data_IF_240752374056
#
_entry.id   IF_240752374056
#
_cell.length_a   1.000
_cell.length_b   1.000
_cell.length_c   1.000
_cell.angle_alpha   90.00
_cell.angle_beta   90.00
_cell.angle_gamma   90.00
#
_symmetry.space_group_name_H-M   'P 1'
#
loop_
_entity.id
_entity.type
_entity.pdbx_description
1 polymer ?
#
# COMPACT_ATOMS: atom_id res chain seq x y z
N UNK A 1 -29.11 -2.75 -27.67
CA UNK A 1 -28.33 -1.99 -27.08
C UNK A 1 -26.83 -2.85 -27.01
N UNK A 2 -25.61 -2.21 -27.52
CA UNK A 2 -24.48 -2.80 -28.23
C UNK A 2 -23.77 -3.45 -27.14
N UNK A 3 -22.75 -4.21 -26.86
CA UNK A 3 -22.74 -4.77 -25.39
C UNK A 3 -20.97 -4.19 -25.30
N UNK A 4 -20.73 -2.59 -25.11
CA UNK A 4 -19.38 -2.10 -24.60
C UNK A 4 -18.73 -2.65 -23.51
N UNK A 5 -17.28 -3.14 -24.22
CA UNK A 5 -16.60 -4.02 -23.47
C UNK A 5 -15.64 -3.08 -22.55
N UNK A 6 -15.38 -3.42 -21.28
CA UNK A 6 -14.27 -2.28 -20.42
C UNK A 6 -13.21 -1.64 -21.46
N UNK A 7 -12.91 -2.21 -22.27
CA UNK A 7 -11.50 -1.92 -23.17
C UNK A 7 -11.99 -1.55 -24.70
N UNK A 8 -13.12 -1.27 -24.72
CA UNK A 8 -13.90 -0.86 -26.27
C UNK A 8 -14.29 0.39 -25.47
N UNK A 9 -15.17 0.71 -23.97
CA UNK A 9 -15.27 2.19 -23.31
C UNK A 9 -13.79 2.36 -23.29
N UNK A 10 -12.70 2.56 -22.77
CA UNK A 10 -11.70 3.15 -22.91
C UNK A 10 -10.73 3.38 -23.78
N UNK A 11 -11.51 2.49 -25.11
CA UNK A 11 -10.73 3.06 -26.14
C UNK A 11 -11.52 4.24 -26.86
N UNK A 12 -12.53 4.43 -26.12
CA UNK A 12 -13.05 5.43 -27.10
C UNK A 12 -13.62 6.88 -26.99
N UNK A 13 -12.68 7.04 -25.68
CA UNK A 13 -12.43 8.46 -24.47
C UNK A 13 -11.22 8.77 -25.07
N UNK A 14 -10.43 9.70 -26.19
CA UNK A 14 -9.84 9.82 -26.39
C UNK A 14 -8.84 10.24 -25.31
N UNK A 15 -7.21 10.19 -25.48
CA UNK A 15 -6.28 10.32 -25.13
C UNK A 15 -6.33 10.48 -23.62
N UNK A 16 -7.08 10.27 -22.59
CA UNK A 16 -7.14 11.02 -21.33
C UNK A 16 -7.66 10.04 -20.47
N UNK A 17 -7.33 8.92 -20.75
CA UNK A 17 -7.92 7.93 -20.01
C UNK A 17 -7.09 7.70 -18.45
N UNK A 18 -8.29 8.31 -17.50
CA UNK A 18 -8.60 8.12 -16.23
C UNK A 18 -9.25 6.75 -15.88
N UNK A 19 -8.36 5.55 -15.32
CA UNK A 19 -9.05 4.49 -15.05
C UNK A 19 -9.96 4.85 -14.18
N UNK A 20 -11.56 4.88 -14.79
CA UNK A 20 -12.45 5.13 -13.93
C UNK A 20 -12.78 3.54 -13.14
N UNK A 21 -13.55 3.62 -12.08
CA UNK A 21 -14.01 2.72 -10.90
C UNK A 21 -15.05 2.16 -11.65
N UNK A 22 -15.03 0.54 -11.15
CA UNK A 22 -16.27 -0.27 -12.21
C UNK A 22 -17.44 0.31 -11.43
N UNK A 23 -18.51 0.54 -12.83
CA UNK A 23 -19.89 0.88 -12.54
C UNK A 23 -20.79 0.05 -12.48
N UNK A 24 -21.51 -0.45 -11.85
CA UNK A 24 -22.73 -1.70 -11.69
C UNK A 24 -23.85 -1.23 -12.12
N UNK A 25 -24.09 -0.17 -12.82
CA UNK A 25 -25.19 0.21 -13.93
C UNK A 25 -25.21 0.25 -14.85
N UNK A 26 -23.67 -0.14 -15.41
CA UNK A 26 -23.34 -0.37 -17.09
C UNK A 26 -23.23 -1.77 -16.77
N UNK A 27 -23.04 -2.57 -16.49
CA UNK A 27 -23.22 -4.11 -16.25
C UNK A 27 -24.77 -4.80 -16.65
N UNK A 28 -25.10 -4.15 -18.29
CA UNK A 28 -26.83 -4.63 -17.81
C UNK A 28 -26.17 -5.94 -18.92
N UNK A 29 -26.50 -7.12 -17.77
CA UNK A 29 -26.72 -8.31 -18.70
C UNK A 29 -25.78 -9.92 -18.67
N UNK A 30 -24.67 -9.37 -17.02
CA UNK A 30 -24.48 -10.86 -16.59
C UNK A 30 -25.36 -11.18 -15.60
N UNK A 31 -25.62 -12.02 -15.23
CA UNK A 31 -26.44 -12.71 -13.98
C UNK A 31 -25.00 -13.67 -13.19
N UNK A 32 -24.09 -13.63 -13.51
CA UNK A 32 -23.50 -13.93 -12.50
C UNK A 32 -22.42 -12.83 -11.83
N UNK A 33 -22.46 -11.59 -11.07
CA UNK A 33 -21.74 -10.54 -10.93
C UNK A 33 -20.99 -11.34 -9.28
N UNK A 34 -19.19 -11.10 -9.66
CA UNK A 34 -18.48 -11.27 -8.61
C UNK A 34 -18.12 -9.78 -8.30
N UNK A 35 -18.13 -9.40 -7.05
CA UNK A 35 -17.48 -8.58 -6.49
C UNK A 35 -16.28 -8.56 -6.58
N UNK A 36 -15.44 -7.86 -7.22
CA UNK A 36 -13.70 -8.13 -7.25
C UNK A 36 -13.28 -8.02 -5.95
N UNK A 37 -12.50 -9.18 -5.58
CA UNK A 37 -11.40 -9.62 -4.56
C UNK A 37 -10.82 -8.99 -4.57
N UNK A 38 -9.94 -8.12 -3.53
CA UNK A 38 -8.95 -6.96 -3.39
C UNK A 38 -7.98 -7.61 -2.12
N UNK A 39 -7.18 -7.51 -2.04
CA UNK A 39 -6.09 -7.61 -1.35
C UNK A 39 -4.74 -6.41 -0.83
N UNK A 40 -5.17 -6.11 0.27
CA UNK A 40 -3.82 -4.89 0.83
C UNK A 40 -3.26 -5.47 1.80
N UNK A 41 -1.76 -5.65 1.62
CA UNK A 41 -0.93 -5.66 2.57
C UNK A 41 0.22 -4.17 3.13
N UNK A 42 -0.42 -3.87 4.69
CA UNK A 42 0.49 -2.87 5.21
C UNK A 42 1.69 -3.54 5.80
N UNK A 43 2.75 -3.00 6.04
CA UNK A 43 3.68 -2.99 6.99
C UNK A 43 3.94 -1.84 7.83
N UNK A 44 4.26 -2.27 9.01
CA UNK A 44 4.49 -0.89 10.03
C UNK A 44 5.75 -1.33 10.47
N UNK A 45 6.73 -0.91 10.16
CA UNK A 45 8.27 -0.86 10.56
C UNK A 45 8.63 -0.50 11.86
N UNK A 46 9.87 -1.33 12.49
CA UNK A 46 10.14 -0.44 14.14
C UNK A 46 9.39 -1.25 14.85
N UNK A 47 8.54 -2.27 14.81
CA UNK A 47 8.15 -3.05 15.45
C UNK A 47 6.48 -1.78 16.64
N UNK A 48 6.54 -2.26 17.59
CA UNK A 48 5.40 -1.72 18.10
C UNK A 48 4.99 -1.83 19.66
N UNK A 49 5.34 -0.66 20.74
CA UNK A 49 5.07 -1.38 22.01
C UNK A 49 4.00 -2.09 22.77
N UNK A 50 4.30 -3.39 22.77
CA UNK A 50 3.49 -4.36 23.16
C UNK A 50 2.48 -4.54 24.07
N UNK A 51 2.64 -3.47 25.19
CA UNK A 51 2.15 -3.04 26.46
C UNK A 51 0.41 -2.38 25.47
N UNK A 52 0.75 -1.74 24.70
CA UNK A 52 -0.30 -0.69 24.26
C UNK A 52 -0.99 -1.19 22.97
N UNK A 53 -0.32 -2.44 22.20
CA UNK A 53 -0.86 -3.26 21.09
C UNK A 53 -1.33 -4.40 21.12
N UNK A 54 -0.85 -5.21 21.84
CA UNK A 54 -1.11 -6.72 22.01
C UNK A 54 -2.20 -6.96 22.99
N UNK A 55 -3.34 -7.33 23.18
CA UNK A 55 -4.31 -7.82 24.09
C UNK A 55 -4.14 -8.56 25.62
N UNK A 56 -4.23 -8.45 26.65
CA UNK A 56 -3.21 -9.22 27.48
C UNK A 56 -1.92 -9.05 27.87
N UNK A 57 -1.09 -7.84 27.33
CA UNK A 57 0.03 -7.77 27.65
C UNK A 57 0.32 -6.41 28.29
N UNK A 58 -0.62 -6.04 28.95
CA UNK A 58 -0.95 -4.76 29.15
C UNK A 58 0.35 -4.76 30.48
N UNK A 59 0.73 -5.37 31.11
CA UNK A 59 1.50 -5.77 32.50
C UNK A 59 3.07 -6.43 31.70
N UNK A 60 2.98 -6.59 30.79
CA UNK A 60 4.51 -7.17 29.74
C UNK A 60 5.68 -6.83 30.47
N UNK A 61 6.85 -7.14 31.34
CA UNK A 61 7.66 -6.40 31.91
C UNK A 61 8.63 -6.22 30.34
N UNK A 62 8.71 -6.69 28.98
CA UNK A 62 9.37 -7.13 28.02
C UNK A 62 10.40 -6.01 27.55
N UNK A 63 11.02 -5.42 28.37
CA UNK A 63 12.36 -4.51 28.29
C UNK A 63 14.05 -5.35 27.02
N UNK A 64 13.27 -6.34 26.52
CA UNK A 64 14.47 -6.79 25.79
C UNK A 64 15.39 -5.81 24.91
N UNK A 65 16.75 -5.61 25.45
CA UNK A 65 17.48 -4.86 24.51
C UNK A 65 17.74 -5.78 23.23
N UNK A 66 17.02 -5.71 22.15
CA UNK A 66 17.58 -6.60 20.77
C UNK A 66 18.37 -6.16 20.48
N UNK A 67 20.00 -7.26 20.54
CA UNK A 67 21.01 -7.19 19.75
C UNK A 67 20.64 -9.04 19.05
N UNK A 68 21.55 -8.43 18.30
CA UNK A 68 21.82 -9.08 16.95
C UNK A 68 22.43 -11.04 17.72
N UNK A 69 23.27 -10.56 18.58
CA UNK A 69 24.04 -11.78 19.37
C UNK A 69 23.08 -12.60 20.51
N UNK A 70 22.14 -11.67 21.35
CA UNK A 70 21.32 -12.58 22.25
C UNK A 70 19.85 -12.46 21.91
N UNK A 71 19.68 -12.88 20.71
CA UNK A 71 18.23 -13.49 20.73
C UNK A 71 17.17 -14.40 21.10
N UNK A 72 16.64 -14.44 21.79
CA UNK A 72 15.35 -15.82 22.13
C UNK A 72 13.66 -15.64 21.63
N UNK A 73 13.82 -16.31 20.60
CA UNK A 73 12.74 -16.15 20.14
C UNK A 73 11.55 -16.74 20.92
N UNK A 74 11.77 -17.25 21.83
CA UNK A 74 10.98 -17.96 22.79
C UNK A 74 10.61 -17.17 23.68
N UNK A 75 11.00 -16.08 24.42
CA UNK A 75 10.98 -15.45 25.30
C UNK A 75 9.84 -13.90 24.23
N UNK A 76 10.17 -14.00 23.66
CA UNK A 76 9.48 -12.70 22.64
C UNK A 76 7.81 -13.27 21.76
N UNK A 77 7.90 -14.80 22.00
CA UNK A 77 5.93 -14.68 21.80
C UNK A 77 5.00 -13.91 22.54
N UNK A 78 3.80 -13.61 21.36
CA UNK A 78 2.85 -12.77 22.27
C UNK A 78 2.44 -14.17 23.23
N UNK A 79 1.91 -13.81 24.02
CA UNK A 79 1.15 -14.86 24.84
C UNK A 79 -0.58 -15.33 24.68
N UNK A 80 -0.80 -14.68 23.81
CA UNK A 80 -2.25 -14.79 23.02
C UNK A 80 -2.13 -16.37 21.71
N UNK A 81 -3.03 -16.92 22.33
CA UNK A 81 -2.88 -18.66 21.53
C UNK A 81 -2.63 -18.32 20.11
N UNK A 82 -2.34 -19.06 19.18
CA UNK A 82 -2.20 -19.41 17.49
C UNK A 82 -3.66 -19.65 17.29
N UNK A 83 -4.53 -18.54 15.93
CA UNK A 83 -5.41 -18.99 15.37
C UNK A 83 -6.46 -17.16 14.91
N UNK A 84 -7.76 -17.48 14.71
CA UNK A 84 -8.35 -16.10 14.71
C UNK A 84 -8.99 -15.52 15.92
N UNK A 85 -9.30 -14.39 16.31
CA UNK A 85 -9.62 -13.60 17.51
C UNK A 85 -10.23 -12.50 16.99
N UNK A 86 -11.54 -12.23 18.12
CA UNK A 86 -12.24 -10.70 18.10
C UNK A 86 -11.00 -10.05 18.30
N UNK A 87 -10.77 -8.62 17.59
CA UNK A 87 -10.14 -8.13 17.81
C UNK A 87 -10.80 -7.07 19.02
N UNK A 88 -9.73 -7.15 20.12
CA UNK A 88 -10.10 -6.09 21.50
C UNK A 88 -8.80 -5.17 21.57
N UNK A 89 -9.62 -4.19 21.51
CA UNK A 89 -8.89 -2.64 21.39
C UNK A 89 -8.18 -2.53 22.60
N UNK A 90 -6.84 -2.40 22.00
CA UNK A 90 -5.99 -1.97 22.89
C UNK A 90 -6.01 -0.62 22.95
N UNK A 91 -5.65 0.89 23.72
CA UNK A 91 -5.09 2.54 23.79
C UNK A 91 -4.72 2.15 22.68
N UNK A 92 -3.62 1.53 21.65
CA UNK A 92 -3.18 1.95 20.08
C UNK A 92 -4.14 1.79 19.06
N UNK A 93 -5.10 0.63 19.04
CA UNK A 93 -5.96 0.50 18.48
C UNK A 93 -7.77 1.04 18.45
N UNK A 94 -7.54 1.89 18.99
CA UNK A 94 -8.90 2.85 19.71
C UNK A 94 -9.71 3.57 18.11
N UNK A 95 -8.19 3.72 17.06
CA UNK A 95 -8.75 4.51 15.66
C UNK A 95 -9.92 3.40 15.30
N UNK A 96 -9.20 2.31 15.54
CA UNK A 96 -10.50 1.29 14.75
C UNK A 96 -11.65 0.97 15.36
N UNK A 97 -12.25 1.01 15.93
CA UNK A 97 -13.39 1.32 17.09
C UNK A 97 -14.53 1.24 16.43
N UNK A 98 -15.20 2.25 15.25
CA UNK A 98 -15.85 2.09 14.03
C UNK A 98 -15.94 0.95 13.26
N UNK A 99 -14.34 -0.16 13.07
CA UNK A 99 -14.13 -1.01 12.09
C UNK A 99 -14.30 -2.19 12.99
N UNK A 100 -14.51 -2.33 14.13
CA UNK A 100 -13.74 -3.77 14.91
C UNK A 100 -14.48 -4.82 14.88
N UNK A 101 -15.87 -4.85 14.27
CA UNK A 101 -16.65 -6.03 13.66
C UNK A 101 -16.08 -6.37 12.25
N UNK A 102 -15.37 -5.69 11.28
CA UNK A 102 -14.71 -5.63 10.17
C UNK A 102 -13.32 -6.18 10.31
N UNK A 103 -12.35 -6.56 11.71
CA UNK A 103 -11.51 -6.43 11.99
C UNK A 103 -11.15 -7.52 12.20
N UNK A 104 -10.21 -8.60 12.22
CA UNK A 104 -10.19 -10.03 12.64
C UNK A 104 -8.34 -10.44 12.95
N UNK A 105 -8.27 -10.17 14.03
CA UNK A 105 -6.98 -10.43 14.95
C UNK A 105 -6.13 -12.29 14.72
N UNK A 106 -4.92 -12.35 13.62
CA UNK A 106 -4.63 -13.69 13.30
C UNK A 106 -2.99 -13.30 13.83
N UNK A 107 -2.87 -14.11 14.99
CA UNK A 107 -1.76 -14.71 15.40
C UNK A 107 -0.83 -15.91 14.87
N UNK A 108 0.04 -16.43 15.18
CA UNK A 108 0.71 -17.43 14.86
C UNK A 108 1.24 -17.65 13.63
N UNK A 109 1.35 -16.00 13.00
CA UNK A 109 2.44 -15.72 11.73
C UNK A 109 3.33 -15.21 11.97
N UNK A 110 4.01 -15.30 13.12
CA UNK A 110 5.42 -15.11 13.60
C UNK A 110 6.50 -15.57 13.12
N UNK A 111 7.95 -15.15 12.77
CA UNK A 111 8.75 -15.80 11.92
C UNK A 111 10.00 -16.04 12.67
N UNK A 112 10.91 -16.90 12.90
CA UNK A 112 12.16 -17.49 13.52
C UNK A 112 12.83 -16.56 12.50
N UNK A 113 14.16 -15.75 13.43
CA UNK A 113 15.37 -14.79 12.68
C UNK A 113 16.25 -15.52 12.07
N UNK A 114 16.76 -15.42 11.26
CA UNK A 114 18.06 -16.29 10.49
C UNK A 114 19.21 -15.72 11.57
N UNK A 115 19.89 -15.93 12.33
CA UNK A 115 21.47 -15.23 12.44
C UNK A 115 22.29 -15.26 11.45
N UNK A 116 22.78 -13.83 11.29
CA UNK A 116 23.92 -13.24 10.22
C UNK A 116 23.59 -12.36 9.00
N UNK A 117 22.51 -12.12 9.56
CA UNK A 117 22.40 -10.61 8.82
C UNK A 117 21.56 -9.98 9.94
N UNK A 118 21.56 -8.37 9.34
CA UNK A 118 20.66 -7.41 10.29
C UNK A 118 18.97 -7.97 10.68
N UNK A 119 18.65 -7.51 11.56
CA UNK A 119 17.52 -8.27 12.33
C UNK A 119 16.27 -7.07 11.33
N UNK A 120 16.56 -5.88 11.36
CA UNK A 120 15.81 -4.69 10.78
C UNK A 120 15.68 -5.24 9.10
N UNK A 121 16.58 -5.30 8.39
CA UNK A 121 16.63 -6.23 7.00
C UNK A 121 15.83 -7.19 6.96
N UNK A 122 15.49 -8.32 7.59
CA UNK A 122 15.07 -9.47 7.86
C UNK A 122 13.44 -9.25 8.24
N UNK A 123 13.11 -7.62 9.15
CA UNK A 123 11.47 -7.41 9.62
C UNK A 123 10.99 -7.25 8.13
N UNK A 124 11.67 -6.30 7.07
CA UNK A 124 10.95 -6.25 6.11
C UNK A 124 11.19 -6.93 5.22
N UNK A 125 12.12 -7.31 4.31
CA UNK A 125 12.28 -8.41 3.15
C UNK A 125 11.25 -9.77 3.75
N UNK A 126 11.49 -9.71 4.54
CA UNK A 126 10.78 -11.09 5.29
C UNK A 126 9.05 -11.35 5.45
N UNK A 127 8.42 -10.31 5.53
CA UNK A 127 7.38 -9.68 5.83
C UNK A 127 6.39 -10.70 4.97
N UNK A 128 6.37 -10.56 3.94
CA UNK A 128 4.95 -11.64 2.61
C UNK A 128 5.63 -12.98 2.08
N UNK A 129 6.84 -13.20 2.62
CA UNK A 129 7.62 -14.27 2.31
C UNK A 129 7.86 -15.71 3.68
N UNK A 130 6.96 -16.90 2.96
CA UNK A 130 6.88 -17.77 3.46
C UNK A 130 8.37 -18.82 3.13
N UNK A 131 9.61 -18.47 3.20
CA UNK A 131 10.84 -19.19 3.24
C UNK A 131 11.33 -19.37 5.08
N UNK A 132 11.49 -20.55 4.76
CA UNK A 132 11.94 -21.09 6.39
C UNK A 132 13.08 -20.73 6.39
N UNK A 133 14.20 -20.31 7.85
CA UNK A 133 15.06 -20.37 8.01
C UNK A 133 16.11 -21.08 7.31
N UNK A 134 17.49 -20.74 7.30
CA UNK A 134 18.10 -21.43 6.30
C UNK A 134 17.82 -22.48 5.10
N UNK A 135 16.60 -22.63 4.71
CA UNK A 135 15.97 -23.20 3.49
C UNK A 135 16.75 -22.76 2.14
N UNK A 136 17.21 -21.40 1.85
CA UNK A 136 17.64 -20.89 0.74
C UNK A 136 19.11 -20.84 1.24
N UNK A 137 19.80 -21.92 0.28
CA UNK A 137 21.59 -22.06 0.17
C UNK A 137 22.45 -21.22 -0.23
N UNK A 138 21.59 -20.08 -1.08
CA UNK A 138 22.82 -19.31 -2.10
C UNK A 138 22.56 -17.82 -1.74
N UNK A 139 21.74 -17.54 -0.37
CA UNK A 139 20.99 -16.24 0.37
C UNK A 139 21.61 -16.43 1.64
N UNK A 140 21.69 -15.35 2.44
CA UNK A 140 21.88 -15.08 3.62
C UNK A 140 20.17 -14.27 4.10
N UNK A 141 18.98 -14.49 3.34
CA UNK A 141 18.23 -14.26 3.63
C UNK A 141 16.93 -14.83 3.00
N UNK A 142 16.07 -15.21 4.44
CA UNK A 142 14.64 -16.32 4.07
C UNK A 142 13.66 -15.91 3.16
N UNK A 143 14.03 -15.70 1.90
CA UNK A 143 12.84 -14.40 1.65
C UNK A 143 12.75 -15.44 0.03
N UNK A 144 11.56 -15.77 -0.01
CA UNK A 144 10.99 -16.07 -1.59
C UNK A 144 9.76 -15.78 -2.00
N UNK A 145 8.96 -15.85 -3.03
CA UNK A 145 8.04 -15.19 -3.77
C UNK A 145 6.88 -14.72 -2.65
N UNK A 146 6.68 -13.68 -2.74
CA UNK A 146 5.67 -13.15 -1.67
C UNK A 146 3.93 -13.63 -1.90
N UNK A 147 3.56 -13.51 -0.78
CA UNK A 147 2.03 -13.62 -0.82
C UNK A 147 1.05 -12.65 -2.01
N UNK A 148 1.63 -11.35 -1.36
CA UNK A 148 0.88 -10.42 -2.58
C UNK A 148 0.69 -11.06 -4.18
N UNK A 149 2.39 -11.69 -4.96
CA UNK A 149 2.44 -12.22 -5.95
C UNK A 149 1.74 -13.44 -5.82
N UNK A 150 1.64 -14.35 -4.94
CA UNK A 150 0.67 -15.11 -5.18
C UNK A 150 -0.52 -15.26 -5.38
N UNK A 151 -1.21 -14.46 -4.56
CA UNK A 151 -2.45 -13.97 -4.81
C UNK A 151 -2.97 -13.37 -6.22
N UNK A 152 -1.86 -12.63 -6.33
CA UNK A 152 -1.86 -11.89 -7.58
C UNK A 152 -2.15 -12.60 -8.82
N UNK A 153 -1.69 -13.67 -8.90
CA UNK A 153 -1.76 -14.49 -10.00
C UNK A 153 -2.86 -15.34 -9.77
N UNK A 154 -3.88 -15.54 -8.80
CA UNK A 154 -5.33 -15.16 -8.85
C UNK A 154 -6.21 -14.61 -9.52
N UNK A 155 -6.43 -13.55 -8.60
CA UNK A 155 -6.86 -12.42 -8.07
C UNK A 155 -5.93 -11.07 -9.76
N UNK A 156 -5.04 -10.66 -10.01
CA UNK A 156 -4.40 -9.96 -10.32
C UNK A 156 -4.41 -9.93 -12.12
N UNK A 157 -4.95 -11.03 -12.60
CA UNK A 157 -5.10 -11.73 -14.26
C UNK A 157 -5.79 -9.94 -15.30
N UNK A 158 -6.66 -9.18 -14.69
CA UNK A 158 -7.48 -8.69 -15.23
C UNK A 158 -7.80 -7.11 -15.42
N UNK A 159 -6.73 -6.65 -14.54
CA UNK A 159 -6.16 -5.75 -14.12
C UNK A 159 -5.07 -4.99 -15.35
N UNK A 160 -4.50 -3.94 -15.21
CA UNK A 160 -3.36 -3.28 -16.16
C UNK A 160 -2.12 -3.61 -15.14
N UNK A 161 -2.03 -3.63 -14.01
CA UNK A 161 -1.07 -4.20 -13.39
C UNK A 161 -1.39 -5.04 -12.19
N UNK A 162 -0.67 -6.11 -12.40
CA UNK A 162 -0.85 -7.03 -11.34
C UNK A 162 -0.51 -7.24 -9.81
N UNK A 163 0.43 -6.11 -9.37
CA UNK A 163 0.70 -6.11 -7.77
C UNK A 163 0.98 -4.37 -8.43
N UNK A 164 0.78 -3.07 -7.41
CA UNK A 164 1.43 -2.45 -6.63
C UNK A 164 2.30 -1.95 -5.62
N UNK A 165 3.09 -1.86 -5.57
CA UNK A 165 4.10 -1.37 -4.24
C UNK A 165 4.22 0.02 -3.92
N UNK A 166 3.68 0.15 -2.67
CA UNK A 166 4.14 1.40 -2.13
C UNK A 166 4.93 1.41 -1.16
N UNK A 167 5.86 2.55 -1.13
CA UNK A 167 6.64 2.77 -0.05
C UNK A 167 6.75 4.42 0.60
N UNK A 168 6.74 4.85 1.92
CA UNK A 168 7.24 5.85 2.27
C UNK A 168 8.33 6.09 2.78
N UNK A 169 9.41 5.46 2.21
CA UNK A 169 11.01 5.60 2.48
C UNK A 169 11.10 6.33 1.46
N UNK A 170 11.47 7.98 1.80
CA UNK A 170 11.70 9.19 0.82
C UNK A 170 13.32 9.08 0.72
N UNK A 171 14.29 8.08 1.55
CA UNK A 171 15.85 8.68 1.00
C UNK A 171 16.03 8.00 -0.58
N UNK A 172 16.64 8.48 -1.17
CA UNK A 172 17.08 8.32 -2.40
C UNK A 172 18.55 8.00 -2.70
N UNK A 173 19.02 7.64 -1.48
CA UNK A 173 20.95 6.75 -1.37
C UNK A 173 20.32 6.03 -1.34
N UNK A 174 20.86 4.56 -1.71
CA UNK A 174 20.93 3.19 -1.74
C UNK A 174 21.93 3.11 -0.07
N UNK A 175 22.07 3.80 1.01
CA UNK A 175 22.47 3.51 2.48
C UNK A 175 22.31 2.36 3.16
N UNK A 176 21.28 2.00 2.70
CA UNK A 176 20.54 0.71 2.99
C UNK A 176 20.02 -0.09 2.10
N UNK A 177 20.64 -1.81 2.41
CA UNK A 177 20.37 -2.55 1.42
C UNK A 177 19.07 -2.73 0.79
N UNK A 178 18.09 -3.21 -0.51
CA UNK A 178 17.17 -3.49 -0.46
C UNK A 178 16.45 -4.07 -0.44
N UNK A 179 16.77 -5.09 1.12
CA UNK A 179 16.25 -5.66 2.49
C UNK A 179 15.67 -4.92 3.09
N UNK A 180 16.21 -3.73 3.58
CA UNK A 180 16.08 -3.08 4.43
C UNK A 180 14.17 -1.96 3.92
N UNK A 181 14.17 -2.14 2.72
CA UNK A 181 13.52 -0.66 1.95
C UNK A 181 12.14 -1.78 1.10
N UNK A 182 12.06 -2.92 0.74
CA UNK A 182 11.12 -3.59 0.26
C UNK A 182 10.30 -4.83 1.06
N UNK A 183 9.24 -5.33 0.81
CA UNK A 183 8.20 -5.98 1.19
C UNK A 183 7.69 -7.36 0.80
N UNK A 184 8.29 -6.52 -0.95
CA UNK A 184 7.42 -7.83 -2.05
C UNK A 184 8.51 -7.67 -3.09
N UNK A 185 8.66 -9.44 -3.41
CA UNK A 185 9.68 -10.28 -4.27
C UNK A 185 8.85 -11.02 -5.00
N UNK A 186 9.11 -10.45 -6.60
CA UNK A 186 9.20 -11.77 -7.26
C UNK A 186 9.31 -13.25 -6.97
N UNK A 187 10.27 -13.65 -6.27
CA UNK A 187 11.17 -14.55 -5.95
C UNK A 187 12.32 -14.52 -4.77
N UNK A 188 13.50 -15.36 -4.54
CA UNK A 188 14.52 -15.40 -3.85
C UNK A 188 15.61 -14.31 -4.52
N UNK A 189 15.86 -13.29 -4.23
CA UNK A 189 16.56 -12.21 -4.70
C UNK A 189 16.47 -11.18 -5.79
N UNK A 190 14.81 -11.46 -6.01
CA UNK A 190 14.32 -10.57 -7.26
C UNK A 190 13.14 -9.85 -6.66
N UNK A 191 13.91 -8.64 -6.12
CA UNK A 191 12.78 -7.14 -5.81
C UNK A 191 11.34 -7.20 -6.21
N UNK A 192 10.51 -6.82 -5.86
CA UNK A 192 9.66 -5.91 -6.60
C UNK A 192 9.28 -4.76 -6.09
N UNK A 193 10.10 -3.99 -6.77
CA UNK A 193 10.38 -2.50 -6.46
C UNK A 193 9.15 -1.46 -6.03
N UNK A 194 8.96 -1.01 -4.82
CA UNK A 194 8.02 -0.01 -4.57
C UNK A 194 8.35 1.17 -5.09
N UNK A 195 7.22 2.17 -5.46
CA UNK A 195 7.20 3.96 -6.21
C UNK A 195 6.95 3.83 -4.24
N UNK A 196 8.14 5.35 -4.44
CA UNK A 196 8.70 6.06 -3.27
C UNK A 196 8.34 7.45 -3.61
N UNK A 197 7.64 8.13 -4.89
CA UNK A 197 7.43 9.74 -5.03
C UNK A 197 6.01 9.50 -5.02
N UNK A 198 5.13 10.32 -4.77
CA UNK A 198 3.99 10.54 -4.43
C UNK A 198 3.80 10.83 -6.08
N UNK A 199 4.20 11.91 -6.72
CA UNK A 199 4.29 12.81 -7.92
C UNK A 199 4.63 12.05 -8.88
N UNK A 200 5.80 10.95 -8.80
CA UNK A 200 5.90 9.91 -9.75
C UNK A 200 5.06 8.43 -9.73
N UNK A 201 4.28 8.12 -8.49
CA UNK A 201 3.22 7.55 -8.54
C UNK A 201 2.21 8.28 -9.15
N UNK A 202 1.39 9.24 -8.62
CA UNK A 202 0.35 9.90 -9.45
C UNK A 202 0.51 9.83 -10.69
N UNK A 203 1.82 9.99 -11.40
CA UNK A 203 2.39 10.33 -12.66
C UNK A 203 1.92 9.28 -13.39
N UNK A 204 2.57 8.25 -12.91
CA UNK A 204 2.71 6.72 -13.30
C UNK A 204 1.13 6.14 -13.86
N UNK A 205 0.46 6.47 -12.45
CA UNK A 205 -0.95 5.12 -12.09
C UNK A 205 -1.98 5.99 -12.78
N UNK A 206 -1.85 7.63 -12.89
CA UNK A 206 -3.53 8.35 -13.46
C UNK A 206 -3.14 9.51 -14.45
N UNK A 207 -1.49 9.94 -14.98
CA UNK A 207 -1.60 10.18 -16.38
C UNK A 207 -0.20 9.65 -17.34
N UNK A 208 -1.44 9.77 -18.66
CA UNK A 208 -1.53 9.30 -20.11
C UNK A 208 -0.01 9.52 -21.28
N UNK A 209 0.33 10.94 -20.91
CA UNK A 209 0.80 11.46 -21.59
C UNK A 209 1.98 13.04 -21.07
N UNK A 210 3.23 12.73 -21.79
CA UNK A 210 4.35 13.73 -21.25
C UNK A 210 3.51 15.39 -21.95
N UNK A 211 2.42 15.23 -23.09
CA UNK A 211 2.04 16.77 -22.94
C UNK A 211 1.18 17.16 -22.21
N UNK A 212 0.49 16.22 -21.48
CA UNK A 212 -0.53 16.99 -20.45
C UNK A 212 0.10 17.18 -18.60
N UNK A 213 1.71 17.46 -19.20
CA UNK A 213 1.85 17.70 -17.67
C UNK A 213 1.33 19.40 -16.75
N UNK A 214 0.64 19.81 -17.81
CA UNK A 214 0.10 21.43 -17.33
C UNK A 214 -0.81 21.33 -17.23
N UNK A 215 -1.86 20.75 -17.15
CA UNK A 215 -3.62 20.67 -17.17
C UNK A 215 -3.95 20.06 -15.92
N UNK A 216 -4.65 20.36 -14.97
CA UNK A 216 -5.17 19.53 -13.77
C UNK A 216 -6.28 18.48 -14.83
N UNK A 217 -5.84 17.16 -14.97
CA UNK A 217 -6.53 16.32 -15.39
C UNK A 217 -8.25 16.00 -15.34
N UNK A 218 -8.45 16.09 -13.69
CA UNK A 218 -9.54 16.52 -13.21
C UNK A 218 -10.41 17.25 -13.89
N UNK A 219 -9.76 18.56 -14.31
CA UNK A 219 -11.20 19.56 -15.28
C UNK A 219 -11.07 18.87 -16.37
N UNK A 220 -10.50 18.66 -17.26
CA UNK A 220 -10.38 17.80 -18.35
C UNK A 220 -11.62 16.38 -18.23
N UNK A 221 -11.23 15.86 -17.18
CA UNK A 221 -12.29 14.36 -17.29
C UNK A 221 -13.42 14.73 -16.50
N UNK A 222 -13.63 15.83 -16.02
CA UNK A 222 -14.79 16.13 -14.86
C UNK A 222 -15.91 16.35 -15.98
N UNK A 223 -15.90 17.12 -16.97
CA UNK A 223 -16.16 17.77 -18.31
C UNK A 223 -17.19 16.17 -18.73
N UNK A 224 -16.02 15.19 -19.45
CA UNK A 224 -16.59 13.93 -19.36
C UNK A 224 -17.91 13.08 -18.29
N UNK A 225 -16.83 13.40 -17.57
CA UNK A 225 -17.20 12.68 -16.39
C UNK A 225 -18.90 13.20 -15.96
N UNK A 226 -19.06 14.51 -16.31
CA UNK A 226 -20.51 15.17 -15.87
C UNK A 226 -21.52 14.33 -16.78
N UNK A 227 -20.96 14.32 -18.15
CA UNK A 227 -21.77 13.65 -18.69
C UNK A 227 -22.40 12.13 -18.87
N UNK A 228 -21.32 11.34 -18.37
CA UNK A 228 -21.44 9.99 -17.67
C UNK A 228 -22.36 10.19 -16.69
N UNK A 229 -21.95 11.22 -15.59
CA UNK A 229 -22.78 10.88 -14.64
C UNK A 229 -24.60 10.77 -14.59
N UNK A 230 -24.94 10.76 -15.87
CA UNK A 230 -26.59 11.30 -16.30
C UNK A 230 -27.55 9.84 -16.80
N UNK A 231 -26.23 9.17 -17.11
CA UNK A 231 -26.18 8.18 -17.58
C UNK A 231 -26.56 6.41 -16.52
N UNK A 232 -25.77 7.18 -15.31
CA UNK A 232 -25.52 5.90 -14.41
C UNK A 232 -26.68 6.08 -13.44
N UNK A 233 -26.55 4.86 -12.63
CA UNK A 233 -26.91 4.57 -11.61
C UNK A 233 -27.12 5.04 -10.04
N UNK A 234 -28.29 5.14 -9.13
CA UNK A 234 -27.90 6.13 -7.83
C UNK A 234 -26.54 5.54 -7.23
N UNK A 235 -26.36 4.26 -6.79
CA UNK A 235 -24.96 3.76 -6.34
C UNK A 235 -24.13 4.42 -6.91
N UNK A 236 -23.92 4.34 -8.72
CA UNK A 236 -22.55 4.46 -9.12
C UNK A 236 -22.33 5.69 -8.76
N UNK A 237 -23.36 6.94 -9.35
CA UNK A 237 -23.19 8.11 -8.94
C UNK A 237 -22.53 8.15 -8.14
N UNK A 238 -23.00 7.71 -7.08
CA UNK A 238 -22.10 7.87 -5.63
C UNK A 238 -21.13 7.28 -5.34
N UNK A 239 -20.32 6.33 -5.65
CA UNK A 239 -18.98 5.30 -6.01
C UNK A 239 -18.12 6.60 -6.99
N UNK A 240 -18.69 7.05 -7.77
CA UNK A 240 -17.69 8.16 -8.81
C UNK A 240 -17.56 9.31 -8.42
N UNK A 241 -18.90 10.19 -7.45
CA UNK A 241 -18.17 11.36 -7.08
C UNK A 241 -17.17 11.20 -6.31
N UNK A 242 -17.39 9.79 -5.24
CA UNK A 242 -16.29 9.71 -4.29
C UNK A 242 -14.75 9.52 -4.45
N UNK A 243 -14.69 8.56 -5.99
CA UNK A 243 -13.75 8.76 -6.68
C UNK A 243 -12.91 9.88 -7.13
N UNK A 244 -13.80 10.85 -7.71
CA UNK A 244 -13.04 11.98 -7.99
C UNK A 244 -12.98 12.95 -7.44
N UNK A 245 -13.64 13.39 -6.19
CA UNK A 245 -13.41 13.74 -4.66
C UNK A 245 -12.40 13.15 -4.66
N UNK A 246 -11.55 12.18 -4.43
CA UNK A 246 -10.39 11.42 -3.61
C UNK A 246 -9.22 11.90 -4.93
N UNK A 247 -9.43 11.64 -6.14
CA UNK A 247 -8.47 12.13 -6.59
C UNK A 247 -7.84 13.71 -7.05
N UNK A 248 -9.17 14.17 -6.54
CA UNK A 248 -8.60 16.14 -6.54
C UNK A 248 -8.20 16.16 -5.11
N UNK A 249 -8.40 15.81 -4.37
CA UNK A 249 -7.96 15.71 -2.89
C UNK A 249 -6.85 15.59 -3.04
N UNK A 250 -5.90 14.42 -3.63
CA UNK A 250 -4.71 14.03 -3.99
C UNK A 250 -4.03 14.76 -4.63
N UNK A 251 -4.25 15.74 -5.99
CA UNK A 251 -3.65 16.54 -6.56
C UNK A 251 -3.77 17.64 -5.84
N UNK A 252 -4.68 17.90 -5.06
CA UNK A 252 -4.61 19.31 -4.44
C UNK A 252 -3.70 18.82 -3.52
N UNK A 253 -3.04 18.17 -2.72
CA UNK A 253 -2.18 17.29 -1.53
C UNK A 253 -0.74 17.15 -2.49
N UNK A 254 -0.97 16.46 -3.23
CA UNK A 254 0.38 16.66 -4.37
C UNK A 254 0.94 18.25 -4.49
N UNK A 255 0.47 19.19 -4.76
CA UNK A 255 0.34 20.65 -5.16
C UNK A 255 0.68 21.54 -4.11
N UNK A 256 -0.07 21.04 -3.03
CA UNK A 256 0.59 21.96 -1.51
C UNK A 256 2.16 21.40 -1.43
N UNK A 257 2.22 19.85 -0.69
CA UNK A 257 3.72 19.18 -0.56
C UNK A 257 4.68 19.64 -1.58
N UNK A 258 4.90 19.77 -3.12
CA UNK A 258 5.54 20.06 -3.75
C UNK A 258 5.96 21.54 -4.13
N UNK A 259 4.63 22.37 -3.46
CA UNK A 259 4.53 24.04 -3.30
C UNK A 259 5.26 23.65 -1.89
N UNK A 260 5.56 23.34 -0.93
CA UNK A 260 6.10 23.42 0.19
C UNK A 260 7.40 23.01 0.44
N UNK A 261 8.13 21.80 -1.12
CA UNK A 261 9.10 21.43 -1.39
C UNK A 261 9.63 22.54 -1.96
N UNK A 262 9.31 22.94 -2.58
CA UNK A 262 10.21 24.52 -3.84
C UNK A 262 10.15 25.47 -2.88
N UNK A 263 9.73 25.73 -1.64
CA UNK A 263 9.67 26.90 -0.30
C UNK A 263 11.00 26.21 -0.13
N UNK A 264 11.16 25.37 0.61
CA UNK A 264 12.13 24.42 1.66
C UNK A 264 13.03 24.25 0.74
N UNK A 265 13.60 24.38 -0.24
CA UNK A 265 14.56 24.29 -1.22
C UNK A 265 15.02 25.97 -1.36
N UNK A 266 14.36 26.52 -1.11
CA UNK A 266 15.01 27.92 -0.83
C UNK A 266 15.85 28.77 0.33
N UNK A 267 15.63 27.48 1.42
CA UNK A 267 16.24 28.14 2.52
C UNK A 267 17.52 26.36 2.85
N UNK A 268 18.35 27.20 2.43
CA UNK A 268 19.66 26.83 2.74
C UNK A 268 20.22 26.04 4.57
N UNK A 269 18.97 24.97 4.94
CA UNK A 269 19.50 24.24 6.19
C UNK A 269 19.53 22.63 5.73
N UNK A 270 21.08 22.46 6.19
CA UNK A 270 21.78 21.38 5.74
C UNK A 270 21.22 19.96 6.49
N UNK A 271 19.66 19.87 6.65
CA UNK A 271 18.83 19.02 7.38
C UNK A 271 18.48 18.14 6.83
N UNK A 272 18.56 16.93 6.45
CA UNK A 272 17.77 16.05 5.74
C UNK A 272 16.49 16.41 5.31
N UNK A 273 15.81 16.18 4.20
CA UNK A 273 14.76 16.51 4.10
C UNK A 273 13.47 15.46 4.32
N UNK A 274 13.61 14.53 5.05
CA UNK A 274 12.95 13.64 5.56
C UNK A 274 12.63 14.33 7.25
N UNK A 275 12.75 15.56 7.23
CA UNK A 275 12.00 16.25 8.67
C UNK A 275 11.50 17.63 8.49
N UNK A 276 11.22 18.27 7.16
CA UNK A 276 10.76 18.76 6.38
C UNK A 276 9.39 18.82 6.02
N UNK A 277 8.86 17.37 5.81
CA UNK A 277 7.45 17.16 4.92
C UNK A 277 6.32 16.83 6.27
N UNK A 278 5.66 17.04 6.71
CA UNK A 278 4.82 16.17 7.44
C UNK A 278 4.48 15.03 7.45
N UNK A 279 5.37 14.12 8.07
CA UNK A 279 5.38 12.79 7.53
C UNK A 279 3.94 12.18 7.84
N UNK A 280 2.69 12.71 8.41
CA UNK A 280 1.87 12.23 7.99
C UNK A 280 0.98 12.91 6.94
N UNK A 281 1.30 13.65 6.30
CA UNK A 281 0.31 13.72 5.47
C UNK A 281 0.74 12.69 3.74
N UNK A 282 1.86 12.74 3.99
CA UNK A 282 3.14 11.93 3.34
C UNK A 282 2.26 10.59 3.37
N UNK A 283 2.60 9.95 4.61
CA UNK A 283 2.28 8.43 4.69
C UNK A 283 0.03 8.66 4.03
N UNK A 284 -0.31 9.58 4.42
CA UNK A 284 -1.96 9.83 3.77
C UNK A 284 -1.56 9.56 2.89
N UNK A 285 -0.90 10.50 1.71
CA UNK A 285 -1.28 10.84 0.16
C UNK A 285 -0.52 9.06 -0.03
N UNK A 286 0.31 8.77 -0.21
CA UNK A 286 0.71 7.43 -0.70
C UNK A 286 -0.38 6.26 -0.55
N UNK A 287 -1.21 6.44 0.92
CA UNK A 287 -2.67 5.59 1.34
C UNK A 287 -3.51 5.68 0.33
N UNK A 288 -3.83 7.39 0.04
CA UNK A 288 -4.93 7.77 -0.67
C UNK A 288 -4.40 7.20 -2.20
N UNK A 289 -3.45 7.08 -2.66
CA UNK A 289 -2.97 6.84 -3.89
C UNK A 289 -3.43 5.26 -4.46
N UNK A 290 -2.89 4.58 -3.38
CA UNK A 290 -3.10 3.21 -3.00
C UNK A 290 -4.72 2.93 -3.48
N UNK A 291 -5.23 3.32 -2.64
CA UNK A 291 -6.84 3.41 -2.53
C UNK A 291 -7.72 3.70 -3.80
N UNK A 292 -7.07 4.69 -4.09
CA UNK A 292 -7.72 4.97 -5.56
C UNK A 292 -7.20 4.11 -6.59
N UNK A 293 -6.29 3.32 -6.70
CA UNK A 293 -5.67 2.21 -7.72
C UNK A 293 -6.14 1.11 -7.52
N UNK A 294 -6.72 0.65 -5.81
CA UNK A 294 -7.71 -0.52 -5.94
C UNK A 294 -9.29 0.07 -6.17
N UNK A 295 -9.72 1.48 -6.11
CA UNK A 295 -10.97 1.92 -6.57
C UNK A 295 -10.93 1.74 -7.99
N UNK A 296 -10.31 2.12 -9.08
CA UNK A 296 -10.34 2.21 -10.18
C UNK A 296 -10.24 1.07 -11.00
N UNK A 297 -9.73 -0.10 -10.18
CA UNK A 297 -9.10 -1.22 -10.89
C UNK A 297 -7.49 -1.35 -11.95
N UNK A 298 -7.12 -0.26 -11.49
CA UNK A 298 -5.86 -0.35 -11.87
C UNK A 298 -4.79 -1.47 -11.25
N UNK A 299 -5.35 -2.23 -10.12
CA UNK A 299 -4.52 -3.26 -9.39
C UNK A 299 -5.53 -4.05 -8.52
N UNK A 300 -6.16 -5.75 -8.20
CA UNK A 300 -6.95 -5.77 -7.32
C UNK A 300 -5.51 -6.00 -6.14
N UNK A 301 -4.02 -6.13 -6.27
CA UNK A 301 -3.38 -6.24 -5.33
C UNK A 301 -2.32 -5.30 -5.12
N UNK A 302 -2.34 -4.75 -3.71
CA UNK A 302 -1.23 -4.04 -3.44
C UNK A 302 -0.32 -4.06 -2.11
N UNK A 303 0.53 -3.24 -1.73
CA UNK A 303 1.35 -3.39 -0.99
C UNK A 303 1.59 -2.55 -0.41
N UNK A 304 1.69 -2.03 0.77
CA UNK A 304 2.34 -0.84 1.44
C UNK A 304 3.07 -0.51 2.67
N UNK A 305 4.13 0.29 2.58
CA UNK A 305 5.33 -0.02 3.53
C UNK A 305 5.30 1.67 4.18
N UNK A 306 5.02 1.37 5.42
CA UNK A 306 4.53 3.16 5.93
C UNK A 306 5.78 3.67 6.59
N UNK A 307 7.08 3.34 6.46
CA UNK A 307 8.10 3.86 6.41
C UNK A 307 9.34 3.07 6.75
N UNK A 308 10.47 3.39 6.66
CA UNK A 308 11.95 2.91 6.68
C UNK A 308 12.00 1.88 8.26
N UNK A 309 12.46 0.34 7.70
CA UNK A 309 12.97 -0.04 9.14
C UNK A 309 13.79 0.47 9.63
N UNK A 310 15.31 1.41 8.26
CA UNK A 310 15.49 2.58 9.35
C UNK A 310 16.14 3.90 8.66
N UNK A 311 16.60 5.16 9.67
CA UNK A 311 16.32 6.29 9.46
C UNK A 311 17.65 6.55 9.11
#
# INVERSE_FOLDING_TARGET
MTNIGRRTFLRGMGTSALALPWMESLAVGSNHFQIPQRAAFYYVPIGVVRKTFFPGEEKSSVQQKFTNDNYDAGSTRSNIEVGLHDLQLTPTMKPLSGLKDKVTLITGLDRTFQPGTDVHAQCASCFLSSASPFSLKHTPYPQARSLDHIIADEIGKDTPFKTLEFSCNSHKDNKESIQFDNISWYGTEHVAPSMRDPLLAYRRLFKSDERSAYQNITDLVLDDARSLKKDLGYSDQQKFGEYFESIRAIETQISRLDGMKNELSKVDLDIPMDGKLPRGEYIRLMGDLMVASLQSGLTNVATFMVGPERW
#
